data_IF_018569677517
#
_entry.id   IF_018569677517
#
_cell.length_a   1.000
_cell.length_b   1.000
_cell.length_c   1.000
_cell.angle_alpha   90.00
_cell.angle_beta   90.00
_cell.angle_gamma   90.00
#
_symmetry.space_group_name_H-M   'P 1'
#
loop_
_entity.id
_entity.type
_entity.pdbx_description
1 polymer ?
#
# COMPACT_ATOMS: atom_id res chain seq x y z
N UNK A 1 -33.02 41.70 -34.93
CA UNK A 1 -31.82 41.43 -35.00
C UNK A 1 -32.10 40.75 -33.81
N UNK A 2 -32.97 39.58 -33.33
CA UNK A 2 -33.52 38.88 -31.75
C UNK A 2 -33.65 37.28 -32.17
N UNK A 3 -33.29 36.88 -32.92
CA UNK A 3 -32.98 35.75 -33.06
C UNK A 3 -32.18 34.25 -32.03
N UNK A 4 -30.99 35.05 -31.91
CA UNK A 4 -29.81 34.90 -31.90
C UNK A 4 -30.00 34.69 -29.58
N UNK A 5 -30.14 35.90 -29.44
CA UNK A 5 -30.43 36.20 -27.98
C UNK A 5 -31.37 35.21 -27.05
N UNK A 6 -32.59 34.82 -27.94
CA UNK A 6 -33.78 33.99 -27.41
C UNK A 6 -33.16 32.68 -27.35
N UNK A 7 -32.55 31.86 -28.88
CA UNK A 7 -32.05 30.84 -28.80
C UNK A 7 -30.96 30.43 -27.44
N UNK A 8 -30.00 31.13 -27.00
CA UNK A 8 -28.93 31.57 -26.32
C UNK A 8 -29.52 31.33 -24.48
N UNK A 9 -30.96 31.94 -24.66
CA UNK A 9 -31.71 32.03 -23.27
C UNK A 9 -32.31 30.98 -22.90
N UNK A 10 -33.23 30.04 -24.35
CA UNK A 10 -33.48 28.59 -24.18
C UNK A 10 -32.76 27.62 -23.89
N UNK A 11 -31.60 27.74 -24.48
CA UNK A 11 -30.18 26.43 -23.80
C UNK A 11 -29.87 26.78 -22.66
N UNK A 12 -29.89 28.32 -22.08
CA UNK A 12 -29.25 28.37 -20.80
C UNK A 12 -30.36 27.93 -19.89
N UNK A 13 -31.48 28.09 -19.93
CA UNK A 13 -32.63 27.82 -19.37
C UNK A 13 -33.04 26.18 -19.33
N UNK A 14 -32.59 25.30 -20.22
CA UNK A 14 -32.34 23.89 -20.56
C UNK A 14 -31.63 23.29 -19.72
N UNK A 15 -29.96 24.38 -19.92
CA UNK A 15 -28.82 23.43 -19.39
C UNK A 15 -29.04 23.78 -17.48
N UNK A 16 -29.55 24.73 -17.17
CA UNK A 16 -29.86 25.24 -15.73
C UNK A 16 -30.92 24.15 -15.06
N UNK A 17 -32.20 23.70 -15.52
CA UNK A 17 -33.20 22.61 -15.63
C UNK A 17 -32.17 21.18 -15.23
N UNK A 18 -31.91 20.92 -16.36
CA UNK A 18 -30.89 19.84 -16.12
C UNK A 18 -30.26 19.32 -15.27
N UNK A 19 -29.33 20.36 -15.03
CA UNK A 19 -28.46 20.85 -13.96
C UNK A 19 -29.19 20.61 -12.25
N UNK A 20 -30.17 21.48 -12.35
CA UNK A 20 -31.06 21.11 -11.17
C UNK A 20 -31.89 20.28 -10.93
N UNK A 21 -32.05 19.32 -12.13
CA UNK A 21 -32.47 17.73 -12.14
C UNK A 21 -31.48 17.12 -11.26
N UNK A 22 -30.29 17.16 -11.88
CA UNK A 22 -29.56 16.28 -11.81
C UNK A 22 -28.80 16.51 -10.47
N UNK A 23 -28.92 17.71 -9.92
CA UNK A 23 -28.57 18.23 -8.74
C UNK A 23 -29.69 17.97 -7.63
N UNK A 24 -30.89 17.68 -7.91
CA UNK A 24 -32.28 16.95 -6.67
C UNK A 24 -31.66 15.52 -6.62
N UNK A 25 -31.50 14.94 -8.21
CA UNK A 25 -31.30 13.19 -7.91
C UNK A 25 -29.94 12.84 -6.97
N UNK A 26 -28.98 13.62 -7.03
CA UNK A 26 -28.21 13.43 -6.14
C UNK A 26 -28.28 13.55 -4.65
N UNK A 27 -28.80 14.70 -4.58
CA UNK A 27 -29.17 15.12 -2.94
C UNK A 27 -30.13 14.20 -2.68
N UNK A 28 -31.05 13.40 -3.19
CA UNK A 28 -32.23 12.97 -2.79
C UNK A 28 -31.73 11.22 -2.71
N UNK A 29 -30.56 11.07 -3.36
CA UNK A 29 -29.77 9.88 -3.05
C UNK A 29 -28.81 9.82 -2.01
N UNK A 30 -28.50 10.51 -1.61
CA UNK A 30 -27.53 11.11 -0.69
C UNK A 30 -28.31 11.00 0.99
N UNK A 31 -29.72 11.63 0.67
CA UNK A 31 -30.48 11.84 1.94
C UNK A 31 -31.14 10.59 2.11
N UNK A 32 -31.26 9.64 0.91
CA UNK A 32 -32.30 8.60 1.21
C UNK A 32 -31.02 7.55 1.72
N UNK A 33 -30.04 7.41 1.20
CA UNK A 33 -28.22 6.82 2.13
C UNK A 33 -28.00 7.17 3.61
N UNK A 34 -28.26 8.32 3.61
CA UNK A 34 -28.10 8.62 5.22
C UNK A 34 -29.32 8.52 5.79
N UNK A 35 -30.65 8.09 5.61
CA UNK A 35 -31.72 8.18 6.23
C UNK A 35 -31.87 6.39 6.38
N UNK A 36 -31.26 5.71 5.78
CA UNK A 36 -31.28 3.78 5.66
C UNK A 36 -29.97 3.39 6.18
N UNK A 37 -29.11 4.31 6.66
CA UNK A 37 -27.95 4.17 7.68
C UNK A 37 -26.65 3.97 7.07
N UNK A 38 -26.66 4.26 5.38
CA UNK A 38 -25.56 4.07 4.78
C UNK A 38 -24.39 5.18 5.49
N UNK A 39 -23.33 4.72 5.92
CA UNK A 39 -22.49 5.72 6.34
C UNK A 39 -21.57 5.99 5.02
N UNK A 40 -21.51 6.92 4.91
CA UNK A 40 -20.67 7.80 3.65
C UNK A 40 -19.47 6.85 4.20
N UNK A 41 -18.37 5.66 4.17
CA UNK A 41 -17.28 5.34 4.07
C UNK A 41 -16.02 6.69 3.57
N UNK A 42 -15.20 7.39 4.20
CA UNK A 42 -14.39 7.64 3.28
C UNK A 42 -14.15 6.65 2.59
N UNK A 43 -13.75 6.65 0.85
CA UNK A 43 -12.68 6.04 0.21
C UNK A 43 -11.42 6.27 0.83
N UNK A 44 -11.07 6.19 1.94
CA UNK A 44 -9.42 5.58 1.76
C UNK A 44 -9.88 4.05 2.42
N UNK A 45 -9.61 3.12 1.36
CA UNK A 45 -9.85 1.68 1.60
C UNK A 45 -8.83 1.41 2.59
N UNK A 46 -9.37 0.84 3.91
CA UNK A 46 -8.58 0.59 4.62
C UNK A 46 -9.23 1.27 6.24
N UNK A 47 -9.39 0.28 6.92
CA UNK A 47 -9.69 0.90 8.76
C UNK A 47 -8.25 1.95 8.98
N UNK A 48 -8.84 2.39 10.33
CA UNK A 48 -7.54 2.95 10.89
C UNK A 48 -6.52 1.49 11.14
N UNK A 49 -6.18 0.67 10.67
CA UNK A 49 -5.46 -0.37 10.75
C UNK A 49 -4.41 0.21 10.79
N UNK A 50 -3.42 -0.07 11.96
CA UNK A 50 -2.50 0.37 12.96
C UNK A 50 -1.32 -0.36 12.22
N UNK A 51 -0.69 0.67 11.26
CA UNK A 51 0.20 0.08 10.21
C UNK A 51 0.99 0.15 10.90
N UNK A 52 1.91 -1.52 10.78
CA UNK A 52 2.53 -1.28 12.06
C UNK A 52 4.07 -0.43 11.58
N UNK A 53 4.94 -0.11 12.65
CA UNK A 53 6.13 0.49 12.08
C UNK A 53 7.55 -0.34 11.83
N UNK A 54 7.23 -1.63 11.92
CA UNK A 54 7.95 -2.64 11.79
C UNK A 54 8.00 -3.40 10.56
N UNK A 55 8.36 -3.98 9.93
CA UNK A 55 8.85 -5.23 8.91
C UNK A 55 9.39 -6.48 9.45
N UNK A 56 8.91 -7.55 8.75
CA UNK A 56 9.47 -8.74 9.03
C UNK A 56 10.41 -9.79 8.10
N UNK A 57 11.62 -9.88 8.31
CA UNK A 57 12.28 -10.57 7.50
C UNK A 57 11.92 -12.28 7.93
N UNK A 58 11.86 -12.93 7.20
CA UNK A 58 12.21 -14.41 6.94
C UNK A 58 12.49 -15.20 6.22
N UNK A 59 13.04 -16.31 5.92
CA UNK A 59 13.39 -17.24 4.69
C UNK A 59 12.29 -18.12 4.67
N UNK A 60 11.77 -19.17 3.43
CA UNK A 60 11.58 -20.28 3.38
C UNK A 60 11.89 -20.70 2.49
N UNK A 61 12.45 -21.94 2.24
CA UNK A 61 13.23 -22.57 1.14
C UNK A 61 14.08 -22.36 0.62
N UNK A 62 13.85 -21.85 -0.76
CA UNK A 62 15.01 -20.70 -1.32
C UNK A 62 14.60 -19.51 -1.51
N UNK A 63 13.97 -18.71 -1.19
CA UNK A 63 13.58 -17.53 -0.74
C UNK A 63 13.69 -16.88 0.47
N UNK A 64 14.20 -15.81 0.21
CA UNK A 64 13.91 -14.52 1.62
C UNK A 64 12.39 -13.98 1.23
N UNK A 65 11.81 -13.89 2.29
CA UNK A 65 10.19 -13.22 2.47
C UNK A 65 10.43 -11.38 3.33
N UNK A 66 10.38 -10.50 2.73
CA UNK A 66 10.16 -9.21 3.51
C UNK A 66 8.62 -8.99 3.08
N UNK A 67 8.09 -9.01 4.96
CA UNK A 67 6.48 -8.18 4.68
C UNK A 67 6.32 -7.19 5.58
N UNK A 68 5.82 -6.18 5.17
CA UNK A 68 5.21 -5.03 5.51
C UNK A 68 3.46 -4.96 5.37
N UNK A 69 2.91 -4.79 6.61
CA UNK A 69 1.55 -4.56 6.28
C UNK A 69 1.16 -5.94 5.62
N UNK A 70 -0.08 -5.69 4.41
CA UNK A 70 -0.14 -6.79 4.27
C UNK A 70 0.49 -6.95 2.73
N UNK A 71 1.92 -6.21 2.78
CA UNK A 71 2.71 -6.87 1.61
C UNK A 71 4.13 -7.87 2.08
N UNK A 72 3.78 -8.96 1.06
CA UNK A 72 4.64 -9.85 1.07
C UNK A 72 5.73 -9.68 -0.17
N UNK A 73 6.60 -9.33 0.26
CA UNK A 73 7.94 -9.61 -1.05
C UNK A 73 8.89 -11.02 -0.60
N UNK A 74 9.05 -11.63 -1.85
CA UNK A 74 9.68 -12.67 -1.83
C UNK A 74 10.69 -12.83 -3.09
N UNK A 75 12.19 -12.84 -2.57
CA UNK A 75 13.18 -12.73 -3.93
C UNK A 75 14.14 -14.14 -3.51
N UNK A 76 15.06 -14.81 -4.10
CA UNK A 76 15.89 -15.80 -3.86
C UNK A 76 16.45 -15.38 -3.10
N UNK A 77 17.02 -16.92 -2.44
CA UNK A 77 17.91 -16.83 -1.64
C UNK A 77 18.94 -18.27 -1.92
N UNK A 78 19.88 -18.70 -0.78
CA UNK A 78 20.80 -19.72 -1.15
C UNK A 78 19.61 -20.66 -0.54
N UNK A 79 19.63 -22.60 -0.88
CA UNK A 79 18.94 -23.65 -0.88
C UNK A 79 19.92 -23.70 0.16
N UNK A 80 21.05 -23.31 1.18
CA UNK A 80 21.05 -23.71 2.17
C UNK A 80 21.35 -22.91 3.78
N UNK A 81 20.61 -21.89 3.36
CA UNK A 81 20.31 -21.11 4.27
C UNK A 81 18.80 -21.69 4.93
N UNK A 82 18.94 -21.77 6.48
CA UNK A 82 18.08 -22.49 7.31
C UNK A 82 17.76 -21.42 7.63
N UNK A 83 18.21 -20.30 8.50
CA UNK A 83 17.04 -19.03 8.94
C UNK A 83 18.23 -17.59 8.92
N UNK A 84 17.39 -16.77 8.52
CA UNK A 84 18.29 -15.46 9.61
C UNK A 84 17.82 -15.44 11.52
N UNK A 85 18.88 -15.12 11.84
CA UNK A 85 19.25 -15.35 13.20
C UNK A 85 18.72 -14.20 14.08
N UNK A 86 19.55 -12.46 13.24
CA UNK A 86 19.17 -11.03 14.06
C UNK A 86 19.18 -10.35 13.04
N UNK A 87 18.53 -9.26 12.78
CA UNK A 87 19.17 -8.13 12.39
C UNK A 87 20.06 -7.33 13.10
N UNK A 88 21.12 -6.79 12.17
CA UNK A 88 22.16 -6.36 13.27
C UNK A 88 22.32 -4.73 12.45
N UNK A 89 21.50 -4.49 11.54
CA UNK A 89 21.33 -2.95 11.01
C UNK A 89 19.95 -2.72 10.21
N UNK A 90 19.52 -1.80 9.88
CA UNK A 90 18.44 -1.63 8.88
C UNK A 90 18.71 0.00 8.71
N UNK A 91 19.01 0.23 7.52
CA UNK A 91 18.96 1.60 6.68
C UNK A 91 17.97 1.96 6.04
N UNK A 92 17.00 1.88 5.64
CA UNK A 92 16.19 2.03 4.80
C UNK A 92 16.36 1.47 3.70
N UNK A 93 16.20 0.21 3.17
CA UNK A 93 16.28 -0.64 2.42
C UNK A 93 17.51 -1.47 2.24
N UNK A 94 18.69 -0.81 3.17
CA UNK A 94 19.62 -1.52 3.34
C UNK A 94 19.82 -2.61 4.44
N UNK A 95 20.01 -3.71 4.87
CA UNK A 95 19.85 -4.97 5.59
C UNK A 95 21.20 -5.43 5.74
N UNK A 96 21.51 -5.90 6.78
CA UNK A 96 22.65 -6.10 7.82
C UNK A 96 21.56 -7.23 8.26
N UNK A 97 22.08 -8.83 8.37
CA UNK A 97 21.45 -9.37 9.15
C UNK A 97 22.71 -11.39 9.33
N UNK A 98 22.49 -11.87 10.62
CA UNK A 98 22.88 -12.74 10.95
C UNK A 98 22.43 -14.19 10.30
N UNK A 99 23.08 -14.80 9.36
CA UNK A 99 22.14 -15.96 8.70
C UNK A 99 22.80 -17.22 9.09
N UNK A 100 22.37 -18.39 9.52
CA UNK A 100 22.40 -19.35 9.77
C UNK A 100 22.17 -20.71 8.43
N UNK A 101 23.85 -20.71 8.29
CA UNK A 101 23.77 -21.89 7.02
C UNK A 101 23.69 -23.24 7.20
N UNK A 102 23.32 -24.10 6.65
CA UNK A 102 23.66 -25.72 7.08
C UNK A 102 24.80 -26.08 6.62
N UNK A 103 25.68 -26.55 7.91
CA UNK A 103 27.02 -26.96 8.25
C UNK A 103 28.57 -25.65 8.27
N UNK A 104 27.76 -24.29 8.45
CA UNK A 104 28.44 -23.14 8.63
C UNK A 104 28.14 -22.69 10.00
N UNK A 105 28.84 -21.91 10.42
CA UNK A 105 28.59 -20.82 11.42
C UNK A 105 27.66 -19.87 10.85
N UNK A 106 27.56 -18.69 12.75
CA UNK A 106 26.52 -18.01 11.63
C UNK A 106 27.27 -17.01 10.81
N UNK A 107 27.10 -16.19 9.73
CA UNK A 107 27.83 -15.45 8.91
C UNK A 107 26.90 -13.88 8.45
N UNK A 108 27.45 -12.71 9.00
CA UNK A 108 26.56 -11.60 8.57
C UNK A 108 26.60 -11.67 6.67
N UNK A 109 25.38 -11.43 6.62
CA UNK A 109 25.05 -11.32 5.15
C UNK A 109 24.23 -9.67 4.75
N UNK A 110 24.38 -8.97 3.57
CA UNK A 110 23.82 -7.70 3.36
C UNK A 110 22.96 -8.00 2.61
N UNK A 111 21.67 -6.91 2.41
CA UNK A 111 20.52 -7.06 1.19
C UNK A 111 20.21 -5.78 1.19
N UNK A 112 20.63 -5.70 -0.01
CA UNK A 112 19.71 -4.48 -0.68
C UNK A 112 18.49 -4.94 -1.25
N UNK A 113 17.11 -4.02 -0.62
CA UNK A 113 16.02 -4.59 -0.83
C UNK A 113 15.73 -3.28 -2.14
N UNK A 114 16.75 -2.08 -2.13
CA UNK A 114 16.15 -0.98 -3.23
C UNK A 114 16.13 -1.39 -4.73
N UNK A 115 17.22 -2.61 -5.30
CA UNK A 115 16.54 -2.95 -6.48
C UNK A 115 15.83 -3.83 -6.77
N UNK A 116 15.25 -4.81 -5.50
CA UNK A 116 14.23 -6.15 -5.58
C UNK A 116 12.66 -4.93 -5.62
N UNK A 117 12.87 -3.89 -4.80
CA UNK A 117 11.25 -3.18 -5.12
C UNK A 117 11.18 -2.41 -6.41
N UNK A 118 12.54 -1.66 -7.09
CA UNK A 118 12.55 -0.91 -8.19
C UNK A 118 12.07 -2.24 -9.30
N UNK A 119 12.46 -2.93 -9.39
CA UNK A 119 12.01 -4.03 -10.03
C UNK A 119 10.63 -4.40 -9.91
N UNK A 120 10.08 -4.19 -9.10
CA UNK A 120 8.92 -4.61 -9.16
C UNK A 120 8.19 -3.49 -8.85
N UNK A 121 8.29 -2.72 -9.56
CA UNK A 121 7.52 -1.30 -9.58
C UNK A 121 6.92 -0.53 -8.56
N UNK A 122 7.58 -0.50 -7.47
CA UNK A 122 7.62 0.08 -6.03
C UNK A 122 8.07 1.71 -6.21
N UNK A 123 7.24 2.45 -5.19
CA UNK A 123 7.93 3.88 -5.37
C UNK A 123 8.41 3.33 -3.90
N UNK A 124 9.65 2.79 -3.96
CA UNK A 124 10.26 2.91 -3.14
C UNK A 124 10.90 3.75 -1.71
N UNK A 125 11.10 5.27 -1.95
CA UNK A 125 11.16 6.12 -0.60
C UNK A 125 9.80 6.10 -0.23
N UNK A 126 8.51 6.10 -0.67
CA UNK A 126 7.37 6.06 -0.02
C UNK A 126 6.87 4.33 0.67
N UNK A 127 7.46 3.13 0.33
CA UNK A 127 6.82 2.17 0.79
C UNK A 127 8.22 1.89 1.74
N UNK A 128 9.23 2.63 2.19
CA UNK A 128 10.45 2.48 3.18
C UNK A 128 9.98 3.29 3.94
N UNK A 129 9.72 4.25 3.76
CA UNK A 129 9.71 5.29 4.90
C UNK A 129 8.79 5.17 6.26
N UNK A 130 7.72 4.36 6.34
CA UNK A 130 7.00 4.49 7.29
C UNK A 130 7.97 3.20 8.47
N UNK A 131 8.76 2.80 7.84
CA UNK A 131 8.94 0.96 8.49
C UNK A 131 10.28 1.59 9.26
N UNK A 132 10.56 1.43 10.45
CA UNK A 132 11.71 2.14 11.63
C UNK A 132 12.38 1.36 12.13
N UNK A 133 11.99 -0.62 11.63
CA UNK A 133 12.82 -1.47 12.01
C UNK A 133 12.37 -2.57 11.18
N UNK A 134 13.59 -3.63 11.28
CA UNK A 134 13.72 -4.94 10.93
C UNK A 134 13.41 -5.93 12.13
N UNK A 135 12.19 -6.89 12.11
CA UNK A 135 12.17 -7.81 12.93
C UNK A 135 12.49 -9.57 12.17
N UNK A 136 12.91 -10.21 12.89
CA UNK A 136 12.81 -11.87 12.57
C UNK A 136 11.71 -12.70 13.58
N UNK A 137 10.57 -13.15 12.70
CA UNK A 137 9.64 -13.69 13.12
C UNK A 137 9.35 -15.15 12.64
N UNK A 138 9.73 -16.47 13.08
CA UNK A 138 9.36 -17.83 12.54
C UNK A 138 8.37 -18.17 13.59
N UNK A 139 6.90 -18.62 12.11
CA UNK A 139 5.93 -19.57 13.43
C UNK A 139 6.66 -20.46 14.33
N UNK A 140 6.44 -20.74 15.80
CA UNK A 140 7.07 -21.48 16.16
C UNK A 140 6.21 -22.90 16.38
#
# INVERSE_FOLDING_TARGET
MDGLSDRSSILLRSTKKTALYVAKVIYSAVIFMLRYGYKFGKTEFGGDEIMRDYAVLTSNGNFTIFEYDNEKIRFATSKRLEKYTKVVEWDHGYLVVMAKYQGLDEVEEYIDLIPILENLYYDVDNFLKPIKEVRIEYAA
#
